data_IF_241448155499
#
_entry.id   IF_241448155499
#
_cell.length_a   1.000
_cell.length_b   1.000
_cell.length_c   1.000
_cell.angle_alpha   90.00
_cell.angle_beta   90.00
_cell.angle_gamma   90.00
#
_symmetry.space_group_name_H-M   'P 1'
#
loop_
_entity.id
_entity.type
_entity.pdbx_description
1 polymer ?
#
# COMPACT_ATOMS: atom_id res chain seq x y z
N UNK A 1 7.27 -4.25 -17.77
CA UNK A 1 7.45 -5.39 -17.44
C UNK A 1 6.37 -5.66 -16.60
N UNK A 2 6.19 -6.95 -16.64
CA UNK A 2 4.94 -7.58 -15.62
C UNK A 2 5.21 -8.10 -13.99
N UNK A 3 6.71 -8.44 -13.44
CA UNK A 3 7.12 -8.15 -12.50
C UNK A 3 8.14 -7.06 -12.04
N UNK A 4 8.31 -6.32 -11.00
CA UNK A 4 9.28 -6.10 -10.23
C UNK A 4 9.53 -6.29 -8.83
N UNK A 5 11.05 -6.58 -8.78
CA UNK A 5 11.84 -6.96 -7.58
C UNK A 5 12.38 -5.92 -6.97
N UNK A 6 12.64 -5.12 -6.03
CA UNK A 6 13.05 -4.56 -5.14
C UNK A 6 14.28 -4.94 -4.72
N UNK A 7 15.33 -4.96 -4.70
CA UNK A 7 16.52 -5.60 -4.24
C UNK A 7 16.89 -5.75 -2.53
N UNK A 8 17.26 -6.72 -2.18
CA UNK A 8 17.42 -6.57 -0.59
C UNK A 8 18.93 -5.70 -0.22
N UNK A 9 19.29 -4.95 -1.29
CA UNK A 9 20.41 -4.34 -0.99
C UNK A 9 19.71 -2.47 -0.85
N UNK A 10 18.51 -2.43 -1.12
CA UNK A 10 17.99 -1.29 -0.56
C UNK A 10 17.72 -1.17 0.73
N UNK A 11 18.14 -2.29 1.49
CA UNK A 11 17.78 -1.86 3.25
C UNK A 11 19.06 -0.97 3.37
N UNK A 12 20.56 -0.87 2.78
CA UNK A 12 21.43 0.30 3.18
C UNK A 12 20.94 1.60 3.16
N UNK A 13 20.60 1.75 1.87
CA UNK A 13 19.47 3.41 2.48
C UNK A 13 18.51 3.45 3.69
N UNK A 14 18.87 4.59 4.54
CA UNK A 14 17.85 4.73 5.37
C UNK A 14 16.74 6.03 5.47
N UNK A 15 17.02 6.62 3.68
CA UNK A 15 15.60 7.00 3.39
C UNK A 15 15.22 6.98 1.92
N UNK A 16 14.15 6.61 1.50
CA UNK A 16 13.80 5.92 0.28
C UNK A 16 12.50 7.13 0.03
N UNK A 17 12.39 7.94 -0.68
CA UNK A 17 11.54 8.40 -1.76
C UNK A 17 10.71 7.32 -2.63
N UNK A 18 9.45 7.34 -2.23
CA UNK A 18 8.89 6.37 -3.40
C UNK A 18 7.64 6.83 -4.51
N UNK A 19 8.14 8.32 -4.11
CA UNK A 19 6.96 9.39 -4.92
C UNK A 19 6.92 8.56 -6.40
N UNK A 20 5.45 8.28 -6.70
CA UNK A 20 5.45 8.22 -8.70
C UNK A 20 6.54 7.02 -9.10
N UNK A 21 7.10 6.22 -8.32
CA UNK A 21 7.61 5.11 -8.58
C UNK A 21 7.30 4.04 -9.99
N UNK A 22 6.07 3.87 -9.77
CA UNK A 22 5.44 3.29 -10.65
C UNK A 22 3.89 3.85 -11.20
N UNK A 23 4.10 4.77 -11.34
CA UNK A 23 2.94 5.93 -11.37
C UNK A 23 2.32 6.03 -12.79
N UNK A 24 1.28 4.98 -13.38
CA UNK A 24 0.44 4.31 -14.83
C UNK A 24 1.23 3.77 -15.44
N UNK A 25 1.89 2.61 -14.50
CA UNK A 25 2.63 1.26 -15.00
C UNK A 25 1.33 0.36 -14.78
N UNK A 26 0.53 0.64 -15.84
CA UNK A 26 -0.72 -0.36 -16.39
C UNK A 26 -0.06 -2.09 -16.64
N UNK A 27 1.04 -2.37 -16.84
CA UNK A 27 1.45 -3.74 -16.82
C UNK A 27 2.21 -4.88 -15.70
N UNK A 28 2.15 -3.82 -14.86
CA UNK A 28 2.76 -3.92 -13.56
C UNK A 28 1.53 -4.92 -12.81
N UNK A 29 2.05 -6.34 -12.23
CA UNK A 29 1.32 -7.52 -12.18
C UNK A 29 1.39 -7.49 -10.41
N UNK A 30 2.88 -7.22 -10.37
CA UNK A 30 3.19 -7.95 -9.13
C UNK A 30 4.55 -6.76 -8.73
N UNK A 31 4.60 -6.17 -7.62
CA UNK A 31 5.81 -5.64 -6.89
C UNK A 31 6.28 -6.44 -5.72
N UNK A 32 7.17 -6.62 -5.33
CA UNK A 32 8.43 -7.73 -4.90
C UNK A 32 9.11 -7.12 -4.13
N UNK A 33 9.70 -7.18 -2.91
CA UNK A 33 10.97 -7.01 -1.72
C UNK A 33 10.54 -5.24 -1.62
N UNK A 34 9.42 -4.98 -0.74
CA UNK A 34 8.40 -3.69 -0.44
C UNK A 34 9.09 -3.88 0.79
N UNK A 35 9.42 -4.44 2.18
CA UNK A 35 9.87 -4.83 3.45
C UNK A 35 11.33 -4.46 3.39
N UNK A 36 12.39 -4.60 1.92
CA UNK A 36 13.43 -4.17 1.77
C UNK A 36 13.92 -2.61 2.08
N UNK A 37 12.61 -2.11 1.92
CA UNK A 37 12.87 0.11 2.01
C UNK A 37 12.82 0.34 3.76
N UNK A 38 13.87 1.16 3.94
CA UNK A 38 13.75 1.79 5.36
C UNK A 38 13.55 3.59 5.06
N UNK A 39 13.00 3.86 6.14
CA UNK A 39 12.69 5.11 6.02
C UNK A 39 12.09 5.85 4.77
N UNK A 40 10.58 5.03 4.53
CA UNK A 40 9.74 5.29 3.85
C UNK A 40 8.69 6.62 3.96
N UNK A 41 9.24 8.22 3.81
CA UNK A 41 8.18 9.30 4.37
C UNK A 41 6.61 9.42 3.75
N UNK A 42 7.32 9.06 2.54
CA UNK A 42 6.03 9.30 2.01
C UNK A 42 5.49 7.57 0.75
N UNK A 43 4.42 7.41 0.32
CA UNK A 43 4.21 7.01 -0.94
C UNK A 43 3.14 7.54 -1.70
N UNK A 44 3.52 8.94 -1.88
CA UNK A 44 2.06 9.94 -3.27
C UNK A 44 2.33 8.87 -4.53
N UNK A 45 1.73 8.52 -5.01
CA UNK A 45 1.14 8.26 -5.89
C UNK A 45 2.05 7.03 -6.49
N UNK A 46 2.22 6.31 -5.67
CA UNK A 46 3.52 5.32 -5.47
C UNK A 46 3.15 4.28 -6.76
N UNK A 47 1.96 3.93 -6.44
CA UNK A 47 0.92 2.87 -7.63
C UNK A 47 0.30 3.10 -8.53
N UNK A 48 -0.18 4.69 -8.14
CA UNK A 48 -1.42 5.14 -8.77
C UNK A 48 -1.27 5.06 -10.34
N UNK A 49 -2.53 4.48 -10.35
CA UNK A 49 -3.39 4.08 -11.96
C UNK A 49 -2.42 2.71 -12.64
N UNK A 50 -2.14 2.22 -11.91
CA UNK A 50 -1.17 0.69 -11.66
C UNK A 50 -2.48 -0.53 -12.05
N UNK A 51 -3.31 -0.36 -13.37
CA UNK A 51 -4.36 -0.88 -13.67
C UNK A 51 -4.63 -2.43 -13.61
N UNK A 52 -3.02 -2.96 -14.00
CA UNK A 52 -2.71 -4.06 -13.95
C UNK A 52 -2.55 -5.11 -12.20
N UNK A 53 -2.21 -4.15 -11.60
CA UNK A 53 -1.58 -4.55 -10.24
C UNK A 53 -2.72 -5.27 -9.28
N UNK A 54 -2.47 -6.73 -9.08
CA UNK A 54 -3.66 -7.85 -8.47
C UNK A 54 -3.68 -7.92 -7.17
N UNK A 55 -2.23 -8.08 -6.64
CA UNK A 55 -1.60 -8.37 -5.34
C UNK A 55 -0.61 -7.06 -5.65
N UNK A 56 -0.29 -6.88 -3.84
CA UNK A 56 1.07 -5.95 -3.38
C UNK A 56 1.28 -6.51 -2.17
N UNK A 57 2.51 -7.23 -1.37
CA UNK A 57 2.93 -7.43 -0.17
C UNK A 57 4.10 -6.18 0.40
N UNK A 58 3.19 -5.52 1.27
CA UNK A 58 3.84 -4.39 2.28
C UNK A 58 4.56 -5.30 3.01
N UNK A 59 4.80 -6.81 3.59
CA UNK A 59 5.23 -6.76 4.85
C UNK A 59 6.68 -6.64 4.86
N UNK A 60 7.45 -6.32 6.36
CA UNK A 60 8.66 -6.00 6.30
C UNK A 60 8.89 -4.64 6.55
N UNK A 61 7.74 -3.78 5.45
CA UNK A 61 7.73 -2.34 5.28
C UNK A 61 7.45 -1.73 6.42
N UNK A 62 8.59 -0.53 7.36
CA UNK A 62 7.96 0.21 8.90
C UNK A 62 7.01 1.05 8.28
N UNK A 63 5.83 0.68 8.72
CA UNK A 63 4.87 1.95 8.49
C UNK A 63 4.87 3.22 9.53
N UNK A 64 5.91 2.95 10.53
CA UNK A 64 5.97 4.16 11.67
C UNK A 64 6.70 5.97 11.18
N UNK A 65 7.61 5.31 10.05
CA UNK A 65 7.85 6.61 9.52
C UNK A 65 6.90 7.31 8.63
N UNK A 66 6.16 6.62 7.93
CA UNK A 66 4.62 7.48 7.35
C UNK A 66 4.12 8.33 7.34
N UNK A 67 4.16 9.48 6.64
CA UNK A 67 2.97 10.72 7.16
C UNK A 67 2.57 11.34 5.87
N UNK A 68 2.61 10.66 4.39
CA UNK A 68 2.00 11.02 2.85
C UNK A 68 1.26 9.53 2.42
N UNK A 69 0.51 8.96 2.61
CA UNK A 69 -0.24 8.44 1.65
C UNK A 69 -1.21 8.94 0.66
N UNK A 70 -1.34 9.45 -0.15
CA UNK A 70 -2.10 10.11 -0.91
C UNK A 70 -2.22 9.57 -2.15
N UNK A 71 -3.39 9.31 -2.74
CA UNK A 71 -3.31 8.53 -4.18
C UNK A 71 -2.29 7.36 -4.00
N UNK A 72 -1.52 6.23 -3.66
CA UNK A 72 -0.85 5.70 -3.07
C UNK A 72 -1.40 4.82 -3.89
N UNK A 73 -2.55 4.25 -3.80
CA UNK A 73 -2.96 2.93 -4.73
C UNK A 73 -4.26 3.67 -5.51
N UNK A 74 -4.23 5.08 -5.51
CA UNK A 74 -5.65 5.57 -6.60
C UNK A 74 -5.68 5.30 -7.92
N UNK A 75 -6.56 4.50 -8.55
CA UNK A 75 -6.69 4.24 -9.81
C UNK A 75 -6.60 2.77 -10.04
N UNK A 76 -5.87 1.60 -9.04
CA UNK A 76 -5.58 0.27 -8.61
C UNK A 76 -7.03 -0.68 -9.19
N UNK A 77 -7.24 -0.31 -10.46
CA UNK A 77 -9.04 -0.55 -10.43
C UNK A 77 -8.87 -2.58 -10.17
N UNK A 78 -7.64 -3.25 -10.91
CA UNK A 78 -7.60 -4.67 -10.32
C UNK A 78 -7.01 -5.18 -8.82
N UNK A 79 -6.38 -3.90 -8.33
CA UNK A 79 -5.73 -4.20 -6.63
C UNK A 79 -7.12 -5.33 -5.99
N UNK A 80 -7.03 -6.71 -5.35
CA UNK A 80 -7.60 -7.02 -4.89
C UNK A 80 -7.29 -7.10 -3.01
N UNK A 81 -5.73 -7.58 -3.44
CA UNK A 81 -5.13 -7.83 -2.09
C UNK A 81 -4.28 -7.01 -1.79
N UNK A 82 -3.77 -6.40 -0.49
CA UNK A 82 -3.09 -5.63 0.11
C UNK A 82 -2.28 -6.25 1.65
N UNK A 83 -1.46 -7.16 1.26
CA UNK A 83 -0.59 -8.21 2.41
C UNK A 83 0.10 -6.75 3.43
N UNK A 84 0.05 -7.28 4.65
CA UNK A 84 0.78 -6.44 5.57
C UNK A 84 1.57 -7.55 6.89
N UNK A 85 2.05 -6.85 7.60
CA UNK A 85 2.49 -7.57 8.83
C UNK A 85 1.15 -7.09 9.71
N UNK A 86 0.94 -8.45 10.74
CA UNK A 86 -0.10 -8.45 11.68
C UNK A 86 -0.26 -7.18 12.38
N UNK A 87 0.84 -6.74 12.93
CA UNK A 87 0.91 -5.33 13.84
C UNK A 87 0.94 -4.00 13.08
N UNK A 88 0.88 -4.14 11.56
CA UNK A 88 1.13 -3.10 10.60
C UNK A 88 0.21 -1.68 11.57
N UNK A 89 0.62 -0.58 12.22
CA UNK A 89 0.08 0.43 12.29
C UNK A 89 0.46 1.69 11.89
N UNK A 90 -0.09 2.36 11.29
CA UNK A 90 -0.21 3.73 10.44
C UNK A 90 0.39 4.75 12.46
N UNK A 91 1.35 5.74 12.10
CA UNK A 91 1.82 6.59 13.08
C UNK A 91 0.15 7.18 13.42
N UNK A 92 0.08 7.51 14.83
CA UNK A 92 -0.78 7.80 15.62
C UNK A 92 -1.50 9.31 15.05
N UNK A 93 -0.34 10.36 14.83
CA UNK A 93 -0.57 11.61 14.32
C UNK A 93 0.45 12.04 13.06
N UNK A 94 0.28 13.20 12.65
CA UNK A 94 1.35 13.36 11.57
C UNK A 94 0.83 12.62 9.90
N UNK A 95 -0.21 11.79 9.81
CA UNK A 95 -0.18 10.79 8.42
C UNK A 95 -1.62 11.39 8.20
N UNK A 96 -1.44 11.58 6.83
CA UNK A 96 -2.28 11.89 5.59
C UNK A 96 -2.50 11.39 4.72
N UNK A 97 -3.68 11.02 3.78
CA UNK A 97 -3.54 10.78 2.58
C UNK A 97 -4.81 10.75 2.08
N UNK A 98 -5.09 11.77 1.00
CA UNK A 98 -6.51 11.81 0.22
C UNK A 98 -6.51 11.18 -0.72
N UNK A 99 -7.29 10.28 -1.06
CA UNK A 99 -7.84 9.25 -1.81
C UNK A 99 -6.82 8.19 -1.97
N UNK A 100 -6.52 7.70 -1.26
CA UNK A 100 -5.22 6.21 -1.46
C UNK A 100 -5.80 5.61 -1.79
N UNK A 101 -7.22 4.73 -1.72
CA UNK A 101 -7.66 3.87 -2.74
C UNK A 101 -8.60 4.43 -3.57
N UNK A 102 -8.62 5.21 -3.86
CA UNK A 102 -9.79 5.86 -5.19
C UNK A 102 -9.47 4.75 -6.05
N UNK A 103 -10.80 4.05 -6.69
CA UNK A 103 -11.29 3.87 -7.50
C UNK A 103 -10.56 2.20 -7.27
N UNK A 104 -9.87 2.04 -6.28
CA UNK A 104 -9.24 0.75 -5.88
C UNK A 104 -11.04 -0.63 -6.11
N UNK A 105 -11.91 -0.64 -6.89
CA UNK A 105 -13.21 -0.91 -7.22
C UNK A 105 -13.02 -2.51 -7.28
N UNK A 106 -11.96 -3.12 -7.16
CA UNK A 106 -11.77 -4.58 -6.40
C UNK A 106 -11.42 -5.01 -5.27
N UNK A 107 -10.85 -3.50 -4.73
CA UNK A 107 -9.79 -4.19 -3.33
C UNK A 107 -11.20 -4.61 -2.22
N UNK A 108 -10.57 -5.89 -1.68
CA UNK A 108 -11.47 -6.66 -0.14
C UNK A 108 -10.40 -6.61 0.81
N UNK A 109 -10.67 -6.10 1.77
CA UNK A 109 -9.69 -6.71 2.84
C UNK A 109 -9.48 -7.99 3.67
N UNK A 110 -9.00 -8.31 4.59
CA UNK A 110 -8.40 -9.44 4.82
C UNK A 110 -9.86 -10.03 5.82
N UNK A 111 -10.90 -9.52 6.46
CA UNK A 111 -11.96 -9.45 6.98
C UNK A 111 -13.26 -9.53 5.65
N UNK A 112 -13.06 -8.96 4.84
CA UNK A 112 -14.39 -8.90 3.71
C UNK A 112 -14.61 -7.45 3.72
N UNK A 113 -13.97 -6.55 4.23
CA UNK A 113 -14.21 -5.09 3.91
C UNK A 113 -13.98 -4.97 2.34
N UNK A 114 -14.76 -4.70 1.57
CA UNK A 114 -15.51 -4.30 0.01
C UNK A 114 -14.76 -2.58 -0.06
N UNK A 115 -14.23 -2.72 -1.17
CA UNK A 115 -14.38 -1.23 -1.23
C UNK A 115 -15.35 -0.14 -1.19
N UNK A 116 -15.18 0.38 -0.56
CA UNK A 116 -16.36 1.47 -1.26
C UNK A 116 -15.78 3.43 -1.45
N UNK A 117 -16.28 4.24 -2.21
CA UNK A 117 -16.13 5.60 -2.33
C UNK A 117 -15.72 6.28 -0.97
N UNK A 118 -16.44 6.52 -0.40
CA UNK A 118 -16.61 6.88 1.21
C UNK A 118 -15.44 6.32 1.96
N UNK A 119 -15.07 5.29 1.27
CA UNK A 119 -14.22 4.59 2.74
C UNK A 119 -12.71 4.48 1.90
N UNK A 120 -12.22 5.56 1.13
CA UNK A 120 -10.67 5.66 -0.03
C UNK A 120 -10.14 6.45 0.77
N UNK A 121 -10.22 6.87 1.87
CA UNK A 121 -8.72 7.75 2.37
C UNK A 121 -8.19 6.74 3.35
N UNK A 122 -6.80 7.19 3.57
CA UNK A 122 -5.56 6.89 4.26
C UNK A 122 -6.00 5.73 5.50
N UNK A 123 -7.28 6.07 6.16
CA UNK A 123 -7.68 5.83 7.68
C UNK A 123 -8.03 4.14 7.17
N UNK A 124 -8.29 3.40 6.28
CA UNK A 124 -8.57 2.36 5.56
C UNK A 124 -7.19 1.76 5.41
N UNK A 125 -5.97 2.02 5.82
CA UNK A 125 -4.45 1.27 5.50
C UNK A 125 -4.26 0.63 6.73
N UNK A 126 -5.03 -0.16 7.48
CA UNK A 126 -4.94 -0.89 8.53
C UNK A 126 -5.24 -2.01 8.21
N UNK A 127 -5.05 -3.04 9.23
CA UNK A 127 -5.04 -4.44 9.16
C UNK A 127 -7.28 -4.29 9.29
N UNK A 128 -7.70 -5.28 8.24
CA UNK A 128 -8.99 -4.62 8.10
C UNK A 128 -9.44 -6.24 9.45
N UNK A 129 -10.99 -5.90 10.48
CA UNK A 129 -11.67 -6.28 11.14
C UNK A 129 -11.07 -6.13 12.21
N UNK A 130 -9.28 -5.56 12.33
CA UNK A 130 -9.02 -5.17 13.79
C UNK A 130 -9.55 -3.98 14.04
N UNK A 131 -10.22 -3.63 15.19
CA UNK A 131 -10.73 -2.15 16.01
C UNK A 131 -11.66 -1.59 14.50
N UNK A 132 -12.20 -2.07 13.77
CA UNK A 132 -13.03 -1.69 12.40
C UNK A 132 -12.42 -2.43 11.11
N UNK A 133 -13.20 -1.36 10.15
CA UNK A 133 -13.01 -1.95 8.24
C UNK A 133 -11.73 -1.26 8.01
N UNK A 134 -10.66 -2.03 7.21
CA UNK A 134 -9.51 -1.83 6.81
C UNK A 134 -9.46 -2.08 5.61
N UNK A 135 -8.79 -2.22 4.37
CA UNK A 135 -8.09 -3.19 3.63
C UNK A 135 -6.81 -3.74 3.84
N UNK A 136 -6.25 -3.79 4.52
CA UNK A 136 -4.79 -4.75 5.14
C UNK A 136 -5.08 -6.09 5.10
N UNK A 137 -4.61 -7.03 5.01
CA UNK A 137 -4.75 -8.15 4.91
C UNK A 137 -3.44 -9.22 6.11
N UNK A 138 -3.63 -9.46 6.94
CA UNK A 138 -2.75 -9.79 8.02
C UNK A 138 -1.87 -11.07 7.54
N UNK A 139 -0.71 -10.94 6.77
CA UNK A 139 0.06 -12.49 6.53
C UNK A 139 0.50 -12.77 7.87
N UNK A 140 0.22 -14.33 8.14
CA UNK A 140 0.78 -15.20 9.10
C UNK A 140 2.13 -15.38 8.95
N UNK A 141 2.95 -15.35 10.24
CA UNK A 141 4.06 -15.71 9.97
C UNK A 141 4.76 -16.89 9.96
#
# INVERSE_FOLDING_TARGET
>A
VEAVGIAPDMATYDHVNTNYWFYGHQAVTVVEGMGNLRGVREMQHTFNSCTGLTEIDLSGLDPSSLEDLAYTFGGCGSLVTIWADADWALPISGVSGFQTFYQCTSLVGGAGTTYASSRAGYQYMRIDGVGGAGYLTAKSS
#
